data_IF_232680465427
#
_entry.id   IF_232680465427
#
_cell.length_a   1.000
_cell.length_b   1.000
_cell.length_c   1.000
_cell.angle_alpha   90.00
_cell.angle_beta   90.00
_cell.angle_gamma   90.00
#
_symmetry.space_group_name_H-M   'P 1'
#
loop_
_entity.id
_entity.type
_entity.pdbx_description
1 polymer ?
#
# COMPACT_ATOMS: atom_id res chain seq x y z
N UNK A 1 -10.74 7.74 -6.84
CA UNK A 1 -10.57 6.37 -6.73
C UNK A 1 -11.46 6.07 -5.17
N UNK A 2 -11.96 4.80 -5.55
CA UNK A 2 -12.42 4.36 -4.09
C UNK A 2 -11.81 3.67 -3.03
N UNK A 3 -11.25 4.14 -1.84
CA UNK A 3 -10.50 3.48 -0.96
C UNK A 3 -11.58 2.76 0.05
N UNK A 4 -11.19 1.62 0.11
CA UNK A 4 -11.61 0.74 1.39
C UNK A 4 -10.93 1.54 2.33
N UNK A 5 -12.07 2.05 3.46
CA UNK A 5 -11.60 2.84 4.85
C UNK A 5 -10.82 1.44 5.56
N UNK A 6 -11.16 0.16 5.44
CA UNK A 6 -10.29 -1.28 5.94
C UNK A 6 -8.97 -1.15 5.63
N UNK A 7 -8.23 -0.33 5.16
CA UNK A 7 -6.99 -0.48 4.96
C UNK A 7 -6.28 0.20 5.20
N UNK A 8 -6.93 1.93 5.93
CA UNK A 8 -6.20 2.79 6.11
C UNK A 8 -5.51 2.64 7.81
N UNK A 9 -4.25 2.38 7.66
CA UNK A 9 -3.12 2.71 8.38
C UNK A 9 -2.27 3.84 9.13
N UNK A 10 -1.95 4.32 10.13
CA UNK A 10 -1.00 5.45 10.07
C UNK A 10 0.05 4.80 9.75
N UNK A 11 0.74 6.11 9.43
CA UNK A 11 2.28 5.45 9.20
C UNK A 11 3.30 5.41 10.37
N UNK A 12 3.39 5.57 11.65
CA UNK A 12 3.38 4.64 12.66
C UNK A 12 3.21 3.82 12.92
N UNK A 13 1.93 3.29 13.06
CA UNK A 13 1.49 1.64 12.82
C UNK A 13 1.90 1.31 12.23
N UNK A 14 2.28 1.28 10.19
CA UNK A 14 2.64 1.00 9.24
C UNK A 14 4.33 1.27 9.87
N UNK A 15 4.98 1.69 10.31
CA UNK A 15 6.45 1.32 10.82
C UNK A 15 7.00 0.27 11.93
N UNK A 16 5.66 0.22 12.82
CA UNK A 16 6.02 -1.03 13.94
C UNK A 16 5.52 -1.95 13.75
N UNK A 17 4.54 -2.13 12.89
CA UNK A 17 3.68 -3.49 12.59
C UNK A 17 3.57 -3.80 11.08
N UNK A 18 5.04 -3.64 10.53
CA UNK A 18 5.12 -4.00 8.83
C UNK A 18 4.33 -5.09 8.35
N UNK A 19 4.00 -6.73 9.05
CA UNK A 19 3.38 -7.86 9.03
C UNK A 19 2.23 -7.43 8.93
N UNK A 20 1.22 -6.52 9.35
CA UNK A 20 0.02 -5.96 9.42
C UNK A 20 -0.16 -5.40 8.12
N UNK A 21 0.78 -4.72 7.64
CA UNK A 21 -0.03 -3.86 6.48
C UNK A 21 0.77 -5.22 5.09
N UNK A 22 1.44 -5.92 5.45
CA UNK A 22 1.31 -6.99 4.65
C UNK A 22 0.29 -7.96 4.71
N UNK A 23 -0.70 -8.44 5.68
CA UNK A 23 -1.61 -9.16 5.81
C UNK A 23 -2.96 -8.26 5.22
N UNK A 24 -3.24 -6.61 5.49
CA UNK A 24 -4.06 -6.24 4.91
C UNK A 24 -3.97 -5.82 3.18
N UNK A 25 -2.71 -6.50 2.90
CA UNK A 25 -2.40 -5.99 1.01
C UNK A 25 -2.76 -7.59 0.91
N UNK A 26 -2.76 -8.72 1.11
CA UNK A 26 -3.11 -10.13 0.66
C UNK A 26 -4.23 -10.13 0.74
N UNK A 27 -4.95 -9.56 1.73
CA UNK A 27 -6.14 -9.61 2.03
C UNK A 27 -7.23 -8.24 1.28
N UNK A 28 -6.86 -7.56 1.07
CA UNK A 28 -8.00 -6.41 0.46
C UNK A 28 -7.11 -5.91 -0.97
N UNK A 29 -5.51 -6.36 -1.19
CA UNK A 29 -4.88 -6.19 -2.46
C UNK A 29 -4.08 -4.90 -2.35
N UNK A 30 -4.55 -3.68 -1.44
CA UNK A 30 -3.62 -2.75 -1.09
C UNK A 30 -4.01 -2.34 0.21
N UNK A 31 -3.01 -1.53 1.06
CA UNK A 31 -2.93 -0.94 2.02
C UNK A 31 -2.59 0.75 1.75
N UNK A 32 -3.43 1.72 2.48
CA UNK A 32 -3.58 3.27 2.10
C UNK A 32 -2.38 3.70 3.61
N UNK A 33 -1.44 3.88 3.46
CA UNK A 33 -0.39 4.86 4.71
C UNK A 33 -0.86 6.18 4.69
N UNK A 34 -1.74 6.39 6.42
CA UNK A 34 -1.99 7.94 6.16
C UNK A 34 -0.49 8.56 6.65
N UNK A 35 -0.27 10.42 6.82
CA UNK A 35 0.34 10.67 7.74
C UNK A 35 -0.49 11.84 7.93
N UNK A 36 -0.74 12.29 9.25
CA UNK A 36 -1.58 13.84 9.69
C UNK A 36 -2.97 13.09 9.60
N UNK A 37 -3.48 12.11 9.33
CA UNK A 37 -4.79 12.20 8.66
C UNK A 37 -4.89 12.05 7.32
N UNK A 38 -3.93 11.99 6.47
CA UNK A 38 -4.13 12.24 4.83
C UNK A 38 -3.40 11.12 4.48
N UNK A 39 -4.02 10.55 3.23
CA UNK A 39 -3.36 9.47 2.63
C UNK A 39 -2.08 10.18 2.01
N UNK A 40 -0.48 8.94 2.23
CA UNK A 40 0.22 9.60 1.83
C UNK A 40 1.08 8.53 0.95
N UNK A 41 0.88 7.38 1.09
CA UNK A 41 1.77 6.08 0.38
C UNK A 41 0.14 5.34 -0.18
N UNK A 42 0.83 4.12 -0.55
CA UNK A 42 0.01 3.21 -0.98
C UNK A 42 0.77 2.08 -1.30
N UNK A 43 0.66 0.59 -0.14
CA UNK A 43 1.33 -0.43 -0.23
C UNK A 43 0.61 -1.74 -1.29
N UNK A 44 1.07 -2.01 -2.00
CA UNK A 44 0.46 -2.60 -3.02
C UNK A 44 1.46 -4.34 -3.62
N UNK A 45 0.39 -5.69 -3.53
CA UNK A 45 1.22 -6.54 -4.18
C UNK A 45 2.18 -5.83 -5.40
N UNK A 46 2.91 -6.64 -6.05
CA UNK A 46 3.68 -6.20 -7.43
C UNK A 46 3.39 -7.28 -8.09
N UNK A 47 2.70 -6.57 -9.39
CA UNK A 47 2.52 -7.83 -10.29
C UNK A 47 2.67 -7.48 -11.59
N UNK A 48 3.20 -8.04 -12.76
CA UNK A 48 3.52 -7.50 -14.03
C UNK A 48 2.67 -6.41 -14.47
N UNK A 49 1.22 -7.13 -14.14
CA UNK A 49 0.63 -5.76 -15.04
C UNK A 49 0.56 -4.05 -14.22
N UNK A 50 0.63 -4.27 -12.91
CA UNK A 50 0.62 -2.64 -12.22
C UNK A 50 1.95 -2.64 -12.74
N UNK A 51 2.93 -3.37 -12.78
CA UNK A 51 4.59 -2.59 -13.40
C UNK A 51 4.40 -2.04 -14.65
N UNK A 52 3.69 -2.48 -15.58
CA UNK A 52 3.29 -1.84 -17.17
C UNK A 52 2.79 -0.69 -16.57
N UNK A 53 1.86 -0.23 -15.86
CA UNK A 53 0.75 0.61 -15.97
C UNK A 53 1.93 1.95 -14.96
N UNK A 54 3.05 1.45 -14.12
CA UNK A 54 3.63 1.98 -13.38
C UNK A 54 5.32 2.76 -14.26
N UNK A 55 5.19 3.61 -14.91
CA UNK A 55 6.67 3.61 -15.36
C UNK A 55 7.81 3.86 -14.79
N UNK A 56 7.95 2.50 -14.31
CA UNK A 56 8.74 2.49 -13.34
C UNK A 56 9.63 1.00 -13.72
N UNK A 57 10.63 1.50 -14.63
CA UNK A 57 11.49 0.58 -15.39
C UNK A 57 12.58 -0.11 -14.32
N UNK A 58 12.76 -0.92 -14.21
CA UNK A 58 13.65 -1.95 -13.08
C UNK A 58 14.74 -2.45 -14.57
N UNK A 59 16.11 -1.31 -14.16
CA UNK A 59 17.13 -2.55 -15.08
C UNK A 59 17.40 -3.94 -13.84
N UNK A 60 17.38 -5.40 -13.83
CA UNK A 60 17.86 -5.81 -13.18
C UNK A 60 19.25 -6.35 -13.68
#
# INVERSE_FOLDING_TARGET
>A
MKIDTNTLISISDANQNFSKVAKLVDKYGAAVILKNNKPLYIITEFTEEKTRRTNVHFML
#
